data_IF_558481984718
#
_entry.id   IF_558481984718
#
_cell.length_a   1.000
_cell.length_b   1.000
_cell.length_c   1.000
_cell.angle_alpha   90.00
_cell.angle_beta   90.00
_cell.angle_gamma   90.00
#
_symmetry.space_group_name_H-M   'P 1'
#
loop_
_entity.id
_entity.type
_entity.pdbx_description
1 polymer ?
#
# COMPACT_ATOMS: atom_id res chain seq x y z
N UNK A 1 -15.02 -1.61 2.63
CA UNK A 1 -13.39 -2.20 1.94
C UNK A 1 -12.78 -1.91 2.98
N UNK A 2 -11.39 -2.44 3.42
CA UNK A 2 -10.37 -2.48 4.14
C UNK A 2 -9.01 -2.37 3.72
N UNK A 3 -8.05 -1.84 3.67
CA UNK A 3 -6.93 -2.07 3.51
C UNK A 3 -5.84 -2.48 4.61
N UNK A 4 -5.64 -3.33 4.85
CA UNK A 4 -4.77 -4.24 5.69
C UNK A 4 -2.97 -3.90 5.47
N UNK A 5 -2.08 -4.46 6.28
CA UNK A 5 -0.82 -4.48 6.28
C UNK A 5 -0.75 -5.64 7.67
N UNK A 6 0.45 -6.62 7.47
CA UNK A 6 1.04 -6.97 8.48
C UNK A 6 2.36 -7.96 8.33
N UNK A 7 3.09 -7.74 9.47
CA UNK A 7 3.94 -8.32 9.51
C UNK A 7 4.90 -9.41 8.57
N UNK A 8 5.80 -9.13 7.64
CA UNK A 8 5.71 -10.38 6.62
C UNK A 8 6.39 -11.18 7.38
N UNK A 9 7.38 -12.73 6.69
CA UNK A 9 7.72 -13.81 7.32
C UNK A 9 9.16 -13.43 7.03
N UNK A 10 9.92 -14.54 8.15
CA UNK A 10 11.21 -14.59 8.52
C UNK A 10 11.90 -13.95 8.64
N UNK A 11 13.30 -13.04 8.21
CA UNK A 11 14.04 -12.04 8.38
C UNK A 11 13.27 -10.95 8.18
N UNK A 12 12.72 -10.91 7.36
CA UNK A 12 12.05 -9.67 6.40
C UNK A 12 11.12 -9.29 7.69
N UNK A 13 10.49 -9.49 8.21
CA UNK A 13 9.64 -9.25 9.52
C UNK A 13 10.23 -8.20 10.85
N UNK A 14 11.48 -8.34 10.36
CA UNK A 14 12.27 -7.33 11.08
C UNK A 14 11.81 -6.06 10.73
N UNK A 15 11.41 -5.71 9.57
CA UNK A 15 11.83 -4.35 8.99
C UNK A 15 10.56 -3.86 7.66
N UNK A 16 9.40 -5.27 7.41
CA UNK A 16 8.72 -4.97 6.41
C UNK A 16 7.56 -5.42 6.76
N UNK A 17 6.49 -4.85 6.06
CA UNK A 17 4.96 -5.27 6.01
C UNK A 17 4.77 -6.09 4.48
N UNK A 18 3.45 -6.38 4.89
CA UNK A 18 2.80 -6.90 3.44
C UNK A 18 1.77 -6.37 3.53
N UNK A 19 1.18 -5.83 2.57
CA UNK A 19 -0.11 -5.06 2.72
C UNK A 19 -1.20 -5.53 1.46
N UNK A 20 -2.57 -5.45 1.67
CA UNK A 20 -3.54 -5.80 0.79
C UNK A 20 -5.16 -5.36 0.82
N UNK A 21 -6.15 -5.77 -0.17
CA UNK A 21 -6.99 -4.62 -0.01
C UNK A 21 -8.07 -6.42 -0.43
N UNK A 22 -9.10 -5.58 0.63
CA UNK A 22 -10.46 -6.43 0.67
C UNK A 22 -11.49 -5.33 0.78
N UNK A 23 -12.13 -5.47 -0.53
CA UNK A 23 -13.70 -5.49 -0.54
C UNK A 23 -14.70 -6.04 -0.91
N UNK A 24 -15.76 -5.19 -0.59
CA UNK A 24 -17.52 -6.10 0.19
C UNK A 24 -17.84 -5.23 -0.80
N UNK A 25 -18.74 -5.87 -1.90
CA UNK A 25 -20.30 -4.81 -2.29
C UNK A 25 -21.26 -5.03 -0.98
N UNK A 26 -22.54 -4.27 -1.27
CA UNK A 26 -23.36 -3.93 -0.39
C UNK A 26 -24.18 -5.36 -0.38
N UNK A 27 -24.28 -6.15 -1.76
CA UNK A 27 -25.27 -7.27 -2.00
C UNK A 27 -24.34 -8.31 -1.83
N UNK A 28 -23.36 -7.93 -2.16
CA UNK A 28 -22.13 -9.13 -2.16
C UNK A 28 -22.10 -10.33 -0.97
N UNK A 29 -22.27 -11.72 -1.50
CA UNK A 29 -22.31 -12.20 0.08
C UNK A 29 -20.82 -12.43 0.44
N UNK A 30 -19.67 -12.33 0.01
CA UNK A 30 -18.49 -12.32 0.42
C UNK A 30 -17.73 -11.55 0.07
N UNK A 31 -16.62 -11.35 0.61
CA UNK A 31 -15.05 -10.16 0.52
C UNK A 31 -14.24 -10.42 -0.55
N UNK A 32 -13.75 -9.68 -1.08
CA UNK A 32 -12.67 -10.03 -2.56
C UNK A 32 -11.82 -9.13 -1.71
N UNK A 33 -10.70 -10.21 -1.30
CA UNK A 33 -9.65 -10.13 -1.08
C UNK A 33 -8.00 -9.90 -2.16
N UNK A 34 -7.94 -8.70 -2.90
CA UNK A 34 -6.23 -8.73 -3.69
C UNK A 34 -5.38 -8.66 -3.18
N UNK A 35 -4.53 -9.63 -3.69
CA UNK A 35 -3.10 -9.19 -3.20
C UNK A 35 -2.17 -9.78 -3.91
N UNK A 36 -1.05 -8.59 -4.07
CA UNK A 36 0.45 -9.61 -4.66
C UNK A 36 1.23 -10.18 -4.14
N UNK A 37 1.81 -11.25 -4.95
CA UNK A 37 2.89 -12.33 -4.46
C UNK A 37 3.72 -12.66 -5.08
N UNK A 38 4.78 -12.93 -5.07
CA UNK A 38 6.03 -13.35 -5.81
C UNK A 38 5.81 -14.92 -6.63
N UNK A 39 4.84 -15.22 -6.62
CA UNK A 39 4.90 -16.99 -7.09
C UNK A 39 3.54 -17.10 -7.25
N UNK A 40 3.91 -17.65 -8.75
CA UNK A 40 2.55 -18.10 -10.08
C UNK A 40 2.15 -16.62 -10.37
N UNK A 41 0.91 -16.35 -11.04
CA UNK A 41 0.32 -15.08 -10.90
C UNK A 41 0.13 -13.95 -9.86
N UNK A 42 1.02 -12.90 -10.40
CA UNK A 42 0.83 -12.02 -9.07
C UNK A 42 -0.11 -11.44 -8.05
N UNK A 43 -1.35 -10.77 -9.33
CA UNK A 43 -2.17 -10.18 -8.45
C UNK A 43 -3.35 -11.72 -7.59
N UNK A 44 -3.78 -12.19 -7.07
CA UNK A 44 -4.43 -12.98 -6.17
C UNK A 44 -5.53 -12.21 -5.96
N UNK A 45 -6.72 -12.78 -6.07
CA UNK A 45 -8.63 -12.83 -5.86
C UNK A 45 -8.55 -13.83 -4.87
N UNK A 46 -9.01 -13.97 -3.71
CA UNK A 46 -9.39 -14.63 -2.79
C UNK A 46 -8.48 -15.64 -2.49
N UNK A 47 -7.13 -15.85 -2.57
CA UNK A 47 -6.76 -16.71 -2.49
C UNK A 47 -5.78 -16.93 -1.07
N UNK A 48 -6.59 -16.06 0.09
CA UNK A 48 -6.44 -16.03 1.54
C UNK A 48 -7.80 -15.45 1.92
N UNK A 49 -7.62 -16.07 3.00
CA UNK A 49 -8.94 -15.11 4.14
C UNK A 49 -9.20 -13.97 4.23
N UNK A 50 -9.88 -12.75 4.38
CA UNK A 50 -10.02 -11.76 4.02
C UNK A 50 -8.80 -10.97 5.47
N UNK A 51 -9.36 -10.90 6.26
CA UNK A 51 -8.53 -10.72 7.63
C UNK A 51 -7.65 -11.62 8.11
N UNK A 52 -7.14 -12.72 7.22
CA UNK A 52 -6.21 -13.93 7.30
C UNK A 52 -5.12 -13.11 7.97
N UNK A 53 -4.62 -14.05 9.08
CA UNK A 53 -2.86 -13.85 9.48
C UNK A 53 -1.91 -13.73 8.48
N UNK A 54 -1.06 -13.36 8.28
CA UNK A 54 0.31 -13.08 6.84
C UNK A 54 1.35 -13.56 7.88
N UNK A 55 1.74 -14.97 7.63
CA UNK A 55 3.19 -15.61 8.16
C UNK A 55 2.93 -15.49 9.80
N UNK A 56 1.61 -16.05 10.45
CA UNK A 56 1.32 -16.05 11.56
C UNK A 56 1.35 -14.29 12.57
N UNK A 57 1.03 -13.52 11.67
CA UNK A 57 1.39 -12.07 11.93
C UNK A 57 -0.19 -11.55 11.72
N UNK A 58 -0.90 -10.71 12.89
CA UNK A 58 -2.32 -10.58 12.95
C UNK A 58 -2.22 -9.48 11.60
N UNK A 59 -3.52 -9.25 11.07
CA UNK A 59 -3.43 -7.67 9.84
C UNK A 59 -3.85 -6.53 10.92
N UNK A 60 -3.74 -5.52 10.65
CA UNK A 60 -3.75 -4.35 10.92
C UNK A 60 -4.20 -3.61 9.94
N UNK A 61 -5.46 -3.07 10.24
CA UNK A 61 -6.01 -2.14 9.33
C UNK A 61 -5.34 -0.78 9.37
N UNK A 62 -5.00 -0.03 8.06
CA UNK A 62 -4.55 0.66 7.60
C UNK A 62 -5.46 2.23 8.03
N UNK A 63 -6.36 1.32 6.95
CA UNK A 63 -7.76 2.34 6.47
C UNK A 63 -8.83 1.43 5.92
N UNK A 64 -10.16 2.33 6.35
CA UNK A 64 -11.29 1.45 6.01
C UNK A 64 -12.53 2.54 6.01
N UNK A 65 -13.15 1.68 5.47
CA UNK A 65 -14.69 2.49 5.03
C UNK A 65 -16.27 2.00 4.24
N UNK A 66 -17.26 2.15 4.94
CA UNK A 66 -18.00 1.22 4.91
C UNK A 66 -19.35 1.93 3.89
N UNK A 67 -20.27 1.70 3.89
CA UNK A 67 -21.56 2.07 3.18
C UNK A 67 -21.24 2.80 1.80
N UNK A 68 -22.19 4.43 2.03
CA UNK A 68 -22.12 4.84 0.25
C UNK A 68 -20.83 5.10 0.09
N UNK A 69 -19.84 5.45 0.44
CA UNK A 69 -18.48 6.01 -0.01
C UNK A 69 -17.66 4.86 -0.36
N UNK A 70 -17.72 3.07 0.22
CA UNK A 70 -17.40 2.27 0.41
C UNK A 70 -17.70 1.78 -1.53
N UNK A 71 -19.08 1.82 -1.87
CA UNK A 71 -20.07 1.39 -2.80
C UNK A 71 -19.54 2.57 -4.29
N UNK A 72 -19.20 3.97 -3.87
CA UNK A 72 -18.39 4.73 -4.71
C UNK A 72 -16.82 4.71 -5.12
N UNK A 73 -16.24 4.17 -4.20
CA UNK A 73 -14.90 3.72 -4.59
C UNK A 73 -14.74 2.13 -4.83
N UNK A 74 -15.24 1.14 -4.39
CA UNK A 74 -15.06 0.15 -4.91
C UNK A 74 -15.03 0.14 -6.65
N UNK A 75 -15.70 0.33 -7.41
CA UNK A 75 -15.65 0.22 -8.88
C UNK A 75 -14.25 0.67 -9.74
N UNK A 76 -13.96 2.26 -9.00
CA UNK A 76 -12.50 2.73 -9.18
C UNK A 76 -11.49 1.80 -8.90
N UNK A 77 -11.48 1.44 -7.32
CA UNK A 77 -10.73 0.32 -7.04
C UNK A 77 -10.36 -0.88 -7.82
N UNK A 78 -11.47 -1.77 -8.41
CA UNK A 78 -11.56 -2.46 -9.87
C UNK A 78 -10.53 -2.37 -10.93
N UNK A 79 -11.05 -0.87 -11.37
CA UNK A 79 -10.71 -0.76 -12.72
C UNK A 79 -8.97 -0.05 -12.37
N UNK A 80 -8.38 0.28 -10.88
CA UNK A 80 -7.00 0.30 -10.62
C UNK A 80 -6.48 -0.87 -11.01
N UNK A 81 -7.22 -1.82 -10.36
CA UNK A 81 -5.92 -3.17 -10.36
C UNK A 81 -6.85 -3.61 -11.84
N UNK A 82 -7.33 -4.08 -12.31
CA UNK A 82 -7.60 -4.30 -13.57
C UNK A 82 -6.39 -3.60 -14.62
N UNK A 83 -5.90 -2.27 -14.59
CA UNK A 83 -5.09 -1.75 -14.66
C UNK A 83 -3.54 -1.74 -14.22
N UNK A 84 -3.17 -2.48 -13.10
CA UNK A 84 -2.10 -2.29 -12.86
C UNK A 84 -0.58 -2.71 -14.06
N UNK A 85 0.23 -2.43 -14.00
CA UNK A 85 0.98 -2.67 -14.97
C UNK A 85 1.76 -4.07 -15.30
N UNK A 86 1.96 -4.18 -13.86
CA UNK A 86 2.40 -5.81 -12.93
C UNK A 86 2.12 -6.58 -12.87
N UNK A 87 0.86 -7.26 -13.51
CA UNK A 87 0.16 -8.39 -12.93
C UNK A 87 0.33 -9.53 -13.79
N UNK A 88 1.27 -9.50 -15.23
CA UNK A 88 2.02 -10.42 -14.93
C UNK A 88 3.06 -11.56 -14.07
N UNK A 89 3.37 -12.54 -14.61
CA UNK A 89 3.97 -13.30 -14.52
C UNK A 89 5.68 -13.35 -14.50
N UNK A 90 6.33 -13.03 -13.28
CA UNK A 90 7.64 -12.66 -13.35
C UNK A 90 8.08 -11.22 -13.02
N UNK A 91 6.88 -10.28 -12.97
CA UNK A 91 6.90 -9.06 -12.83
C UNK A 91 6.82 -8.50 -11.69
N UNK A 92 7.31 -9.63 -10.64
CA UNK A 92 7.14 -9.29 -8.93
C UNK A 92 8.85 -9.09 -8.37
N UNK A 93 9.08 -8.16 -7.78
CA UNK A 93 10.32 -7.64 -7.44
C UNK A 93 10.10 -7.24 -6.05
N UNK A 94 10.77 -8.45 -5.03
CA UNK A 94 10.93 -8.20 -3.27
C UNK A 94 11.37 -7.07 -3.18
N UNK A 95 11.94 -6.33 -3.88
CA UNK A 95 12.73 -5.36 -3.53
C UNK A 95 13.69 -4.52 -4.55
N UNK A 96 13.45 -2.85 -5.06
CA UNK A 96 12.53 -2.02 -4.35
C UNK A 96 10.99 -2.25 -4.72
N UNK A 97 11.00 -3.20 -5.62
CA UNK A 97 9.64 -3.08 -5.99
C UNK A 97 9.45 -3.82 -7.60
N UNK A 98 8.70 -4.08 -8.44
CA UNK A 98 6.92 -3.57 -7.88
C UNK A 98 6.53 -5.35 -6.95
N UNK A 99 6.21 -4.40 -5.90
CA UNK A 99 5.25 -5.49 -4.90
C UNK A 99 4.43 -5.29 -4.48
N UNK A 100 3.68 -6.39 -2.97
CA UNK A 100 2.80 -5.90 -3.15
C UNK A 100 2.14 -4.65 -1.97
N UNK A 101 3.28 -3.68 -2.11
CA UNK A 101 2.85 -2.61 -1.55
C UNK A 101 3.10 -1.88 -2.54
N UNK A 102 4.02 -1.65 -3.61
CA UNK A 102 4.10 -0.85 -4.63
C UNK A 102 2.39 -1.39 -5.46
N UNK A 103 1.76 -2.20 -5.26
CA UNK A 103 0.60 -2.40 -5.53
C UNK A 103 -0.86 -1.87 -5.21
N UNK A 104 -0.34 -2.00 -3.77
CA UNK A 104 -1.57 -0.97 -2.99
C UNK A 104 -1.49 0.28 -3.48
N UNK A 105 0.09 0.88 -3.05
CA UNK A 105 0.65 2.55 -3.39
C UNK A 105 -0.03 2.61 -4.81
N UNK A 106 -0.05 1.94 -5.86
CA UNK A 106 -0.38 2.37 -7.14
C UNK A 106 -1.90 2.62 -6.92
N UNK A 107 -3.21 1.70 -6.63
CA UNK A 107 -4.11 1.91 -6.27
C UNK A 107 -4.71 3.34 -5.72
N UNK A 108 -3.73 3.79 -4.26
CA UNK A 108 -3.93 5.01 -3.56
C UNK A 108 -4.01 6.28 -4.76
N UNK A 109 -2.61 5.91 -5.23
CA UNK A 109 -2.55 7.24 -6.87
C UNK A 109 -3.90 7.13 -7.66
N UNK A 110 -4.18 5.72 -7.89
CA UNK A 110 -5.10 5.87 -9.05
C UNK A 110 -6.81 6.43 -8.51
N UNK A 111 -6.93 6.29 -6.90
CA UNK A 111 -7.90 6.53 -6.07
C UNK A 111 -7.61 7.54 -5.08
N UNK A 112 -7.65 9.06 -5.48
CA UNK A 112 -6.89 9.46 -4.85
C UNK A 112 -7.77 10.05 -3.61
N UNK A 113 -9.30 9.22 -3.85
CA UNK A 113 -10.13 9.46 -2.36
C UNK A 113 -10.29 8.77 -1.05
N UNK A 114 -9.41 7.72 -1.51
CA UNK A 114 -9.10 7.64 -0.37
C UNK A 114 -7.69 8.04 0.36
N UNK A 115 -8.30 8.10 1.58
CA UNK A 115 -7.37 9.32 2.61
C UNK A 115 -6.51 8.29 3.65
N UNK A 116 -5.31 7.18 2.58
CA UNK A 116 -4.76 5.97 3.28
C UNK A 116 -3.51 6.55 3.46
N UNK A 117 -2.67 6.37 3.98
CA UNK A 117 -0.81 6.50 3.86
C UNK A 117 -0.63 4.98 4.47
N UNK A 118 0.30 4.59 3.34
CA UNK A 118 0.43 2.98 3.99
C UNK A 118 2.12 3.39 5.11
N UNK A 119 2.11 2.05 5.78
CA UNK A 119 2.70 2.59 6.64
C UNK A 119 4.36 2.80 6.56
N UNK A 120 5.59 3.40 7.64
CA UNK A 120 6.86 3.44 6.55
C UNK A 120 7.88 2.47 6.16
N UNK A 121 7.53 0.93 7.07
CA UNK A 121 8.06 -0.33 6.81
C UNK A 121 7.60 -1.28 5.82
N UNK A 122 6.42 -0.47 5.25
CA UNK A 122 5.83 -0.98 3.52
C UNK A 122 6.58 -0.72 2.32
N UNK A 123 7.88 -1.52 2.78
CA UNK A 123 8.38 -1.47 1.52
C UNK A 123 8.44 -1.48 0.20
N UNK A 124 8.76 -0.68 -0.37
CA UNK A 124 8.15 -0.30 -2.53
C UNK A 124 6.84 0.72 -2.57
N UNK A 125 6.35 0.60 -1.36
CA UNK A 125 5.64 1.75 -1.50
C UNK A 125 5.09 3.12 -2.20
N UNK A 126 6.87 3.30 -2.38
CA UNK A 126 7.57 4.77 -3.11
C UNK A 126 7.77 4.38 -4.33
N UNK A 127 7.79 2.90 -4.71
CA UNK A 127 8.07 2.99 -6.30
C UNK A 127 7.03 2.88 -6.96
N UNK A 128 6.65 3.76 -7.91
CA UNK A 128 5.86 4.37 -8.82
C UNK A 128 5.89 3.36 -9.83
N UNK A 129 5.04 2.79 -9.76
CA UNK A 129 4.33 1.25 -10.68
C UNK A 129 4.34 1.63 -12.27
N UNK A 130 4.23 2.64 -12.81
CA UNK A 130 4.00 2.99 -13.95
C UNK A 130 5.58 3.69 -14.51
N UNK A 131 6.23 3.40 -13.76
CA UNK A 131 7.73 4.35 -14.40
C UNK A 131 8.27 5.49 -13.76
N UNK A 132 7.52 6.37 -13.52
CA UNK A 132 7.65 8.31 -13.26
C UNK A 132 8.82 8.29 -12.13
N UNK A 133 8.92 9.25 -12.17
CA UNK A 133 9.78 9.53 -11.26
C UNK A 133 9.01 10.55 -10.31
N UNK A 134 8.07 11.16 -10.35
CA UNK A 134 7.12 11.95 -9.41
C UNK A 134 5.52 11.28 -9.42
N UNK A 135 4.71 12.24 -8.57
CA UNK A 135 3.49 11.87 -8.73
C UNK A 135 3.23 13.35 -7.58
N UNK A 136 2.35 13.95 -8.30
CA UNK A 136 1.45 14.64 -7.99
C UNK A 136 -0.23 14.21 -7.18
N UNK A 137 -0.28 14.54 -5.85
CA UNK A 137 -1.58 13.83 -5.00
C UNK A 137 -2.68 14.76 -5.61
N UNK A 138 -3.87 15.13 -6.07
CA UNK A 138 -4.85 16.26 -6.01
C UNK A 138 -4.70 16.37 -4.71
N UNK A 139 -4.53 15.77 -3.63
CA UNK A 139 -4.79 16.69 -2.11
C UNK A 139 -3.62 17.96 -1.92
N UNK A 140 -2.50 17.25 -2.74
CA UNK A 140 -1.48 18.32 -2.87
C UNK A 140 0.04 17.96 -2.09
N UNK A 141 -0.45 16.70 -2.22
CA UNK A 141 0.97 15.60 -1.66
C UNK A 141 1.79 15.56 -3.15
N UNK A 142 2.93 15.78 -2.82
CA UNK A 142 4.08 15.59 -3.81
C UNK A 142 5.21 14.15 -3.34
N UNK A 143 5.13 13.09 -3.91
CA UNK A 143 6.14 12.60 -4.22
C UNK A 143 7.47 12.40 -5.03
N UNK A 144 8.44 12.30 -4.47
CA UNK A 144 10.01 12.15 -5.93
C UNK A 144 10.30 11.45 -5.61
N UNK A 145 10.56 10.19 -6.32
CA UNK A 145 11.41 8.93 -6.20
C UNK A 145 12.08 8.57 -7.62
N UNK A 146 13.24 7.95 -7.36
CA UNK A 146 14.16 7.59 -8.08
C UNK A 146 13.85 5.65 -7.68
N UNK A 147 12.74 5.24 -8.18
CA UNK A 147 12.35 3.40 -8.47
C UNK A 147 12.47 2.96 -6.97
N UNK A 148 11.74 3.92 -6.01
CA UNK A 148 11.90 3.79 -4.87
C UNK A 148 12.80 3.29 -3.80
N UNK A 149 14.38 3.45 -4.63
CA UNK A 149 15.59 3.42 -3.83
C UNK A 149 15.93 4.67 -2.97
N UNK A 150 15.70 5.90 -3.63
CA UNK A 150 15.42 7.03 -3.13
C UNK A 150 14.64 8.07 -3.57
N UNK A 151 14.05 8.83 -2.36
CA UNK A 151 13.32 9.51 -2.59
C UNK A 151 12.79 10.49 -1.58
N UNK A 152 11.92 11.71 -1.79
CA UNK A 152 11.33 12.17 -0.61
C UNK A 152 9.59 12.50 -0.99
N UNK A 153 8.76 12.42 -0.14
CA UNK A 153 7.46 12.98 0.12
C UNK A 153 6.98 14.22 1.00
N UNK A 154 6.26 15.21 0.28
CA UNK A 154 5.88 15.83 1.04
C UNK A 154 4.22 16.47 0.88
N UNK A 155 3.74 16.70 2.13
CA UNK A 155 2.17 17.39 1.69
C UNK A 155 1.62 17.19 2.91
N UNK A 156 0.14 17.36 3.06
CA UNK A 156 -0.52 17.54 4.37
C UNK A 156 -1.16 16.39 4.42
N UNK A 157 -1.02 15.03 3.97
CA UNK A 157 -1.37 13.66 3.85
C UNK A 157 -0.19 12.75 4.40
N UNK A 158 0.80 12.94 3.45
CA UNK A 158 2.01 11.89 4.04
C UNK A 158 2.88 12.70 5.00
N UNK A 159 2.80 14.19 4.96
CA UNK A 159 3.77 14.75 6.18
C UNK A 159 5.04 15.15 5.40
N UNK A 160 5.87 15.17 5.74
CA UNK A 160 7.33 15.12 5.48
C UNK A 160 7.99 14.08 5.49
N UNK A 161 8.87 12.99 4.42
CA UNK A 161 9.26 11.66 4.56
C UNK A 161 10.74 11.98 3.54
N UNK A 162 11.87 10.84 3.74
CA UNK A 162 12.81 10.66 3.19
C UNK A 162 12.99 9.74 2.93
N UNK A 163 12.66 8.66 1.62
CA UNK A 163 13.32 7.06 1.26
C UNK A 163 14.25 6.92 0.96
N UNK A 164 14.89 6.10 1.86
CA UNK A 164 16.29 5.28 1.28
C UNK A 164 16.01 3.72 1.08
N UNK A 165 16.13 3.51 0.13
CA UNK A 165 16.68 2.16 -0.29
C UNK A 165 14.95 1.62 0.26
N UNK A 166 14.02 1.92 0.25
CA UNK A 166 12.40 1.26 0.14
C UNK A 166 11.99 1.57 1.95
N UNK A 167 13.12 2.48 2.95
CA UNK A 167 12.88 2.49 4.50
C UNK A 167 12.59 4.40 4.67
N UNK A 168 11.87 4.30 5.31
CA UNK A 168 11.06 5.91 5.45
C UNK A 168 11.52 6.30 6.89
N UNK A 169 11.85 7.91 6.94
CA UNK A 169 12.04 8.63 7.68
C UNK A 169 10.99 9.70 7.66
N UNK A 170 10.25 10.23 8.62
CA UNK A 170 9.84 11.20 8.44
C UNK A 170 8.84 11.63 9.61
N UNK A 171 8.33 12.86 9.50
CA UNK A 171 6.98 13.46 10.40
C UNK A 171 5.54 13.86 9.69
N UNK A 172 4.81 13.17 10.46
CA UNK A 172 3.29 13.36 10.12
C UNK A 172 2.97 14.39 10.68
N UNK A 173 2.31 15.44 9.99
CA UNK A 173 1.71 16.66 10.56
C UNK A 173 0.19 16.72 11.16
N UNK A 174 -0.47 15.81 10.30
CA UNK A 174 -1.61 15.48 10.76
C UNK A 174 -2.30 14.60 11.51
N UNK A 175 -1.45 14.16 11.81
CA UNK A 175 -1.27 12.78 13.20
C UNK A 175 0.24 13.22 13.69
N UNK A 176 0.12 14.08 15.02
CA UNK A 176 1.83 14.10 15.06
C UNK A 176 2.27 13.23 15.95
N UNK A 177 3.44 12.75 14.45
CA UNK A 177 3.93 11.70 14.64
C UNK A 177 5.09 11.43 14.05
N UNK A 178 6.55 10.70 14.43
CA UNK A 178 7.61 10.28 13.83
C UNK A 178 7.37 8.82 13.09
N UNK A 179 7.97 9.16 12.00
CA UNK A 179 8.11 8.05 10.76
C UNK A 179 9.51 7.43 11.48
N UNK A 180 9.83 6.69 11.91
CA UNK A 180 10.94 5.44 12.63
C UNK A 180 11.20 4.13 10.86
N UNK A 181 12.59 4.24 10.34
CA UNK A 181 12.74 2.91 9.70
C UNK A 181 12.76 1.67 10.36
N UNK A 182 11.77 0.97 9.44
CA UNK A 182 12.00 -0.18 9.86
C UNK A 182 10.85 -0.61 11.40
N UNK A 183 10.76 0.41 12.00
CA UNK A 183 10.01 0.57 13.16
C UNK A 183 8.64 0.77 12.73
N UNK A 184 8.03 1.83 12.00
CA UNK A 184 6.82 2.15 12.06
C UNK A 184 6.77 3.49 12.33
N UNK A 185 5.03 3.41 12.62
CA UNK A 185 5.16 5.62 12.97
C UNK A 185 4.52 5.51 14.97
N UNK A 186 5.51 6.28 15.16
CA UNK A 186 5.15 6.46 16.89
C UNK A 186 4.50 8.38 17.03
N UNK A 187 3.63 8.02 17.91
CA UNK A 187 3.06 9.30 17.86
C UNK A 187 1.24 9.09 18.01
N UNK A 188 0.65 10.05 18.34
CA UNK A 188 -0.76 10.36 18.51
C UNK A 188 -1.65 10.25 17.33
#
# INVERSE_FOLDING_TARGET
MTIFAAVTGGFKGAFAVHSWIVLKDRDGKAYDRYDVVGWGAPIRRNAYVPDGYWYSNPPQPVWETTGAEAERLIPKIEAAIAAYPHGKRGAYRLWPGPNSNSFVAYILRKVPEIDAVLPPNAIGRDYIADGAFYHFDPAGDVNLTLYGLLGVSAGLKSGFELHLLGLVAGVDFRRPAVKVPAFGQFGS
#
